data_IF_577715634207
#
_entry.id   IF_577715634207
#
_cell.length_a   1.000
_cell.length_b   1.000
_cell.length_c   1.000
_cell.angle_alpha   90.00
_cell.angle_beta   90.00
_cell.angle_gamma   90.00
#
_symmetry.space_group_name_H-M   'P 1'
#
loop_
_entity.id
_entity.type
_entity.pdbx_description
1 polymer ?
#
# COMPACT_ATOMS: atom_id res chain seq x y z
N UNK A 1 5.56 -8.95 1.61
CA UNK A 1 5.00 -7.70 1.73
C UNK A 1 5.78 -6.32 0.94
N UNK A 2 5.33 -6.50 -0.48
CA UNK A 2 6.33 -5.32 -1.05
C UNK A 2 6.07 -4.02 -0.89
N UNK A 3 6.92 -2.79 -0.73
CA UNK A 3 6.70 -1.49 -0.38
C UNK A 3 7.05 -0.63 -1.35
N UNK A 4 7.45 -0.73 -2.24
CA UNK A 4 7.73 -0.66 -3.51
C UNK A 4 7.59 -0.86 -4.91
N UNK A 5 8.44 -0.86 -5.93
CA UNK A 5 7.78 -1.23 -7.24
C UNK A 5 8.08 -2.74 -6.68
N UNK A 6 7.50 -3.27 -8.18
CA UNK A 6 7.21 -5.20 -8.28
C UNK A 6 8.04 -5.73 -9.29
N UNK A 7 9.12 -4.96 -9.10
CA UNK A 7 10.60 -5.98 -10.14
C UNK A 7 10.59 -7.10 -9.29
N UNK A 8 11.52 -7.02 -8.06
CA UNK A 8 12.08 -8.00 -7.70
C UNK A 8 11.55 -8.91 -7.11
N UNK A 9 9.81 -9.03 -7.13
CA UNK A 9 8.75 -9.67 -6.65
C UNK A 9 8.61 -10.62 -8.07
N UNK A 10 8.26 -9.58 -9.33
CA UNK A 10 8.05 -9.86 -10.58
C UNK A 10 9.54 -11.17 -11.22
N UNK A 11 10.41 -10.76 -10.41
CA UNK A 11 11.94 -11.76 -10.80
C UNK A 11 11.91 -13.12 -10.01
N UNK A 12 11.36 -12.76 -8.64
CA UNK A 12 11.25 -14.16 -7.84
C UNK A 12 10.27 -15.00 -8.40
N UNK A 13 8.91 -14.71 -8.91
CA UNK A 13 8.37 -15.14 -9.69
C UNK A 13 8.14 -16.21 -10.71
N UNK A 14 9.09 -15.28 -11.71
CA UNK A 14 9.96 -15.80 -13.27
C UNK A 14 10.92 -16.89 -12.84
N UNK A 15 11.70 -16.95 -11.74
CA UNK A 15 12.51 -18.11 -11.26
C UNK A 15 12.03 -18.73 -10.24
N UNK A 16 10.93 -18.85 -9.73
CA UNK A 16 10.11 -19.61 -9.06
C UNK A 16 9.16 -19.97 -9.26
N UNK A 17 8.99 -20.45 -10.03
CA UNK A 17 7.35 -20.75 -10.59
C UNK A 17 6.02 -21.53 -9.14
N UNK A 18 6.54 -22.21 -8.70
CA UNK A 18 6.07 -22.76 -7.29
C UNK A 18 6.14 -21.83 -6.27
N UNK A 19 6.34 -20.21 -6.91
CA UNK A 19 6.28 -19.06 -5.49
C UNK A 19 4.80 -19.48 -4.88
N UNK A 20 4.05 -19.47 -5.17
CA UNK A 20 2.07 -19.40 -4.85
C UNK A 20 2.34 -20.72 -3.99
N UNK A 21 3.04 -21.64 -3.84
CA UNK A 21 2.87 -22.81 -2.57
C UNK A 21 4.06 -22.35 -1.42
N UNK A 22 4.87 -21.57 -1.76
CA UNK A 22 5.38 -21.17 -0.71
C UNK A 22 5.49 -19.98 -0.15
N UNK A 23 4.92 -19.06 -0.49
CA UNK A 23 4.50 -17.98 0.49
C UNK A 23 2.92 -17.82 0.84
N UNK A 24 2.22 -18.86 -0.05
CA UNK A 24 1.04 -18.09 0.77
C UNK A 24 0.23 -17.32 -0.30
N UNK A 25 0.61 -16.02 0.18
CA UNK A 25 -0.28 -14.84 -0.52
C UNK A 25 0.76 -13.57 -0.71
N UNK A 26 0.31 -12.88 -1.28
CA UNK A 26 1.50 -11.56 -1.80
C UNK A 26 0.43 -10.04 -1.35
N UNK A 27 0.65 -9.39 0.03
CA UNK A 27 -0.15 -7.93 0.14
C UNK A 27 1.06 -6.96 -0.35
N UNK A 28 0.73 -6.13 -1.17
CA UNK A 28 1.40 -4.51 -1.13
C UNK A 28 1.13 -3.83 -1.35
N UNK A 29 1.69 -2.98 -1.24
CA UNK A 29 1.36 -1.19 -1.36
C UNK A 29 1.60 -0.72 -2.76
N UNK A 30 0.28 -0.13 -3.03
CA UNK A 30 0.44 0.07 -4.97
C UNK A 30 -0.62 0.25 -5.10
N UNK A 31 -1.11 0.95 -6.24
CA UNK A 31 -1.98 1.03 -6.88
C UNK A 31 -3.06 2.25 -6.38
N UNK A 32 -4.16 2.36 -7.88
CA UNK A 32 -5.38 3.61 -7.50
C UNK A 32 -6.15 2.90 -8.32
N UNK A 33 -7.68 2.35 -7.88
CA UNK A 33 -8.86 1.71 -8.43
C UNK A 33 -9.80 2.97 -8.66
N UNK A 34 -10.12 3.32 -7.52
CA UNK A 34 -11.61 4.21 -7.61
C UNK A 34 -10.86 6.10 -7.40
N UNK A 35 -9.81 5.97 -7.04
CA UNK A 35 -8.84 7.28 -6.91
C UNK A 35 -7.83 7.94 -7.67
N UNK A 36 -7.60 8.89 -7.56
CA UNK A 36 -6.53 9.28 -8.85
C UNK A 36 -4.96 8.70 -8.66
N UNK A 37 -4.37 8.69 -9.22
CA UNK A 37 -2.71 8.40 -9.30
C UNK A 37 -1.86 9.42 -8.17
N UNK A 38 -0.90 9.46 -7.40
CA UNK A 38 -0.39 10.34 -7.04
C UNK A 38 1.14 10.63 -7.84
N UNK A 39 1.13 10.51 -9.04
CA UNK A 39 2.40 10.60 -9.74
C UNK A 39 2.14 10.78 -10.76
N UNK A 40 0.48 10.07 -11.82
CA UNK A 40 0.24 11.28 -12.65
C UNK A 40 -1.44 11.31 -12.53
N UNK A 41 -2.12 11.55 -13.34
CA UNK A 41 -3.50 11.24 -12.61
C UNK A 41 -4.13 10.02 -12.80
N UNK A 42 -3.68 8.42 -13.56
CA UNK A 42 -3.94 7.42 -13.23
C UNK A 42 -3.11 6.61 -12.79
N UNK A 43 -2.02 6.78 -12.60
CA UNK A 43 -1.07 6.20 -12.02
C UNK A 43 -0.49 6.31 -10.46
N UNK A 44 -0.24 5.39 -9.44
CA UNK A 44 0.22 5.19 -8.43
C UNK A 44 2.04 4.91 -8.66
N UNK A 45 2.74 5.55 -7.71
CA UNK A 45 4.45 5.28 -8.20
C UNK A 45 4.69 4.16 -8.15
N UNK A 46 4.54 3.59 -7.02
CA UNK A 46 4.84 1.73 -7.22
C UNK A 46 4.55 1.04 -8.18
N UNK A 47 3.44 0.93 -8.88
CA UNK A 47 2.69 0.39 -10.39
C UNK A 47 3.39 1.28 -11.23
N UNK A 48 3.74 2.58 -10.97
CA UNK A 48 4.69 3.62 -12.34
C UNK A 48 5.86 3.35 -12.34
N UNK A 49 6.61 2.61 -11.74
CA UNK A 49 7.71 2.59 -11.34
C UNK A 49 8.10 1.32 -12.58
N UNK A 50 7.48 0.24 -12.16
CA UNK A 50 7.56 -0.88 -13.22
C UNK A 50 5.93 -1.61 -13.67
N UNK A 51 5.38 -1.22 -14.22
CA UNK A 51 4.10 -1.26 -14.75
C UNK A 51 4.10 -3.05 -14.97
N UNK A 52 4.88 -3.23 -16.20
CA UNK A 52 4.97 -4.79 -16.65
C UNK A 52 5.25 -5.51 -15.15
N UNK A 53 6.31 -5.01 -14.44
CA UNK A 53 6.10 -6.32 -13.37
C UNK A 53 5.10 -5.98 -12.05
N UNK A 54 4.63 -4.80 -12.00
CA UNK A 54 2.69 -5.12 -11.27
C UNK A 54 1.71 -6.22 -12.26
N UNK A 55 1.76 -5.96 -13.40
CA UNK A 55 1.12 -6.38 -14.02
C UNK A 55 1.02 -8.16 -14.35
N UNK A 56 2.44 -8.91 -14.17
CA UNK A 56 3.08 -9.78 -14.38
C UNK A 56 2.70 -10.46 -13.33
N UNK A 57 2.71 -9.76 -11.87
CA UNK A 57 2.19 -10.30 -10.35
C UNK A 57 0.71 -10.22 -10.58
N UNK A 58 0.16 -9.58 -10.93
CA UNK A 58 -1.58 -10.32 -10.82
C UNK A 58 -2.03 -11.04 -11.93
N UNK A 59 -1.01 -11.41 -12.96
CA UNK A 59 -1.61 -12.07 -13.41
C UNK A 59 -0.66 -13.91 -13.36
N UNK A 60 -0.02 -13.85 -12.19
CA UNK A 60 0.86 -15.15 -11.55
C UNK A 60 -0.19 -16.00 -10.97
N UNK A 61 -0.94 -15.67 -10.61
CA UNK A 61 -1.71 -16.60 -10.08
C UNK A 61 -1.83 -16.64 -8.62
N UNK A 62 -0.49 -16.36 -8.08
CA UNK A 62 -0.55 -16.11 -6.34
C UNK A 62 -1.80 -15.02 -6.18
N UNK A 63 -2.12 -15.57 -5.19
CA UNK A 63 -2.90 -14.96 -4.02
C UNK A 63 -2.55 -13.07 -3.93
N UNK A 64 -3.04 -12.22 -4.19
CA UNK A 64 -3.14 -10.67 -3.91
C UNK A 64 -3.21 -9.84 -3.18
N UNK A 65 -3.07 -9.03 -2.21
CA UNK A 65 -4.22 -8.03 -1.53
C UNK A 65 -3.13 -6.55 -2.02
N UNK A 66 -3.91 -6.26 -2.65
CA UNK A 66 -3.40 -4.24 -3.39
C UNK A 66 -4.29 -3.45 -1.74
N UNK A 67 -3.23 -2.95 -1.51
CA UNK A 67 -3.91 -2.21 -0.24
C UNK A 67 -2.93 -0.50 -1.10
N UNK A 68 -3.80 -0.06 -1.79
CA UNK A 68 -3.76 1.21 -3.02
C UNK A 68 -4.52 2.13 -2.24
N UNK A 69 -3.99 3.41 -3.11
CA UNK A 69 -4.58 4.60 -2.26
C UNK A 69 -6.13 4.55 -1.90
N UNK A 70 -6.74 3.89 -2.40
CA UNK A 70 -8.18 4.10 -1.94
C UNK A 70 -8.52 3.75 -0.62
N UNK A 71 -6.88 3.69 0.09
CA UNK A 71 -7.58 3.57 1.47
C UNK A 71 -6.31 4.26 2.04
N UNK A 72 -5.07 4.31 1.65
CA UNK A 72 -3.81 4.80 1.94
C UNK A 72 -4.11 6.26 2.39
N UNK A 73 -4.73 6.90 1.25
CA UNK A 73 -4.92 8.54 1.72
C UNK A 73 -5.53 8.85 2.91
N UNK A 74 -6.47 7.92 3.28
CA UNK A 74 -7.25 7.81 4.55
C UNK A 74 -6.30 7.63 6.03
N UNK A 75 -4.98 6.89 5.74
CA UNK A 75 -4.05 6.93 7.00
C UNK A 75 -3.12 7.53 6.92
N UNK A 76 -3.86 8.76 7.60
CA UNK A 76 -2.74 10.01 7.55
C UNK A 76 -2.41 10.36 9.28
N UNK A 77 -0.84 10.22 8.68
CA UNK A 77 0.02 11.18 10.35
C UNK A 77 0.31 11.85 10.14
N UNK A 78 -0.18 12.96 11.64
CA UNK A 78 -0.06 14.69 11.84
C UNK A 78 0.98 14.70 12.91
N UNK A 79 1.39 16.26 12.75
CA UNK A 79 2.19 16.86 13.65
C UNK A 79 1.67 16.57 14.91
N UNK A 80 0.43 16.64 15.32
CA UNK A 80 -0.20 16.11 16.79
C UNK A 80 0.04 14.71 17.15
N UNK A 81 0.20 13.46 15.82
CA UNK A 81 0.58 11.91 16.72
C UNK A 81 1.53 11.97 16.89
N UNK A 82 2.72 12.70 16.55
CA UNK A 82 4.17 12.36 16.79
C UNK A 82 4.72 12.93 17.82
N UNK A 83 3.82 14.23 18.58
CA UNK A 83 4.36 14.82 19.92
C UNK A 83 4.58 13.60 20.66
N UNK A 84 3.61 12.41 21.02
CA UNK A 84 4.30 11.11 21.70
C UNK A 84 5.07 10.86 21.73
N UNK A 85 5.98 10.67 20.82
CA UNK A 85 7.33 10.53 20.22
C UNK A 85 8.50 11.51 20.47
N UNK A 86 8.25 12.82 20.78
CA UNK A 86 9.38 13.66 21.05
C UNK A 86 9.18 13.74 22.90
N UNK A 87 8.01 13.70 23.28
CA UNK A 87 7.78 13.64 24.66
C UNK A 87 8.58 12.42 25.42
N UNK A 88 9.00 11.29 24.80
CA UNK A 88 9.82 10.43 25.08
C UNK A 88 11.20 10.95 25.64
N UNK A 89 11.53 11.55 25.07
CA UNK A 89 12.80 12.04 25.54
C UNK A 89 13.82 11.09 25.50
N UNK A 90 14.01 9.72 24.68
CA UNK A 90 14.79 9.33 23.96
C UNK A 90 15.68 9.48 22.36
N UNK A 91 16.13 9.34 21.94
CA UNK A 91 17.35 9.13 20.56
C UNK A 91 16.19 8.47 19.75
N UNK A 92 15.94 7.37 19.84
CA UNK A 92 14.58 6.83 18.70
C UNK A 92 13.59 7.65 18.65
N UNK A 93 12.72 8.14 19.68
CA UNK A 93 11.73 9.20 19.79
C UNK A 93 11.58 10.17 19.20
N UNK A 94 13.46 11.07 19.02
CA UNK A 94 13.84 11.97 18.44
C UNK A 94 13.89 11.92 17.16
N UNK A 95 14.26 10.80 16.78
CA UNK A 95 14.56 10.63 15.36
C UNK A 95 13.33 10.29 14.81
N UNK A 96 12.53 9.45 15.38
CA UNK A 96 11.00 8.96 14.63
C UNK A 96 10.09 10.26 14.04
N UNK A 97 10.28 11.24 15.66
CA UNK A 97 9.64 12.65 14.79
C UNK A 97 10.51 13.53 14.10
N UNK A 98 11.50 13.79 13.78
CA UNK A 98 12.55 14.37 12.98
C UNK A 98 12.06 14.42 11.82
N UNK A 99 12.49 12.88 11.64
CA UNK A 99 11.72 11.65 10.10
C UNK A 99 11.16 12.37 9.58
N UNK A 100 9.79 11.71 10.87
CA UNK A 100 8.22 12.09 9.91
C UNK A 100 8.02 14.00 9.92
N UNK A 101 8.36 14.82 10.64
CA UNK A 101 8.44 16.03 10.15
C UNK A 101 8.72 16.60 8.91
N UNK A 102 9.90 16.11 8.43
CA UNK A 102 10.73 16.24 7.20
C UNK A 102 9.40 16.01 6.09
N UNK A 103 8.78 14.22 6.24
CA UNK A 103 8.07 13.80 5.34
C UNK A 103 6.33 14.57 5.51
N UNK A 104 6.19 15.33 6.61
CA UNK A 104 4.69 16.12 6.51
C UNK A 104 5.32 17.28 5.52
N UNK A 105 6.47 18.26 5.96
CA UNK A 105 6.98 19.08 5.40
C UNK A 105 6.78 19.04 3.67
N UNK A 106 7.26 17.76 3.19
CA UNK A 106 7.29 17.28 1.96
C UNK A 106 5.83 17.24 1.18
N UNK A 107 5.10 16.48 2.03
CA UNK A 107 3.46 16.29 1.86
C UNK A 107 2.75 17.86 1.45
N UNK A 108 3.08 18.77 2.49
CA UNK A 108 2.30 19.98 2.50
C UNK A 108 2.72 20.68 1.04
N UNK A 109 4.15 20.76 0.75
CA UNK A 109 4.43 21.31 -0.74
C UNK A 109 3.47 20.62 -1.71
N UNK A 110 2.95 19.29 -1.87
CA UNK A 110 2.79 18.49 -3.00
C UNK A 110 0.93 17.93 -2.84
N UNK A 111 0.90 17.64 -2.02
CA UNK A 111 -0.31 17.19 -1.04
C UNK A 111 -0.79 18.38 0.07
N UNK A 112 -1.24 19.49 0.49
CA UNK A 112 -1.41 20.28 1.22
C UNK A 112 -2.74 19.93 2.29
N UNK A 113 -3.89 19.65 1.60
CA UNK A 113 -5.13 18.99 1.82
C UNK A 113 -5.11 17.64 2.69
N UNK A 114 -3.57 17.04 3.26
CA UNK A 114 -3.86 15.79 3.79
C UNK A 114 -3.39 16.61 5.34
N UNK A 115 -3.25 17.31 5.65
CA UNK A 115 -2.68 18.11 6.73
C UNK A 115 -1.63 17.09 8.14
N UNK A 116 -1.10 16.37 7.05
CA UNK A 116 -0.19 15.48 7.20
C UNK A 116 0.78 14.53 6.42
N UNK A 117 1.01 13.47 6.91
CA UNK A 117 2.12 12.35 5.69
C UNK A 117 1.01 11.29 5.41
N UNK A 118 0.80 10.83 4.55
CA UNK A 118 0.04 9.25 4.28
C UNK A 118 1.24 8.30 4.44
N UNK A 119 0.24 7.20 5.31
CA UNK A 119 0.94 5.83 6.28
C UNK A 119 0.94 4.71 5.52
N UNK A 120 1.37 4.99 3.79
CA UNK A 120 1.04 4.07 3.10
C UNK A 120 1.26 2.64 3.38
N UNK A 121 2.83 2.24 3.18
CA UNK A 121 3.71 1.64 4.05
C UNK A 121 3.32 0.77 5.21
N UNK A 122 3.12 1.26 6.47
CA UNK A 122 2.47 0.67 7.45
C UNK A 122 1.29 0.13 7.93
N UNK A 123 0.37 0.87 6.69
CA UNK A 123 -1.36 0.39 6.36
C UNK A 123 -1.02 -1.08 5.45
N UNK A 124 0.13 -1.12 4.90
CA UNK A 124 0.00 -2.31 4.08
C UNK A 124 0.72 -3.45 5.06
N UNK A 125 1.67 -3.12 5.39
CA UNK A 125 2.00 -4.55 6.52
C UNK A 125 1.30 -4.49 7.85
N UNK A 126 0.38 -3.31 8.14
CA UNK A 126 -0.27 -3.88 9.15
C UNK A 126 -2.00 -4.05 8.80
N UNK A 127 -2.52 -4.02 7.44
CA UNK A 127 -2.71 -5.05 6.68
C UNK A 127 -2.57 -6.37 6.78
N UNK A 128 -0.84 -7.06 6.31
CA UNK A 128 -0.80 -8.53 6.10
C UNK A 128 -0.39 -8.93 7.22
N UNK A 129 -0.76 -8.37 8.39
CA UNK A 129 -0.33 -8.75 9.48
C UNK A 129 -2.09 -9.09 10.67
N UNK A 130 -2.77 -8.06 10.44
CA UNK A 130 -4.42 -8.38 10.67
C UNK A 130 -4.92 -7.99 9.47
N UNK A 131 -5.53 -8.70 8.48
CA UNK A 131 -6.68 -8.76 7.66
C UNK A 131 -8.16 -7.72 7.79
N UNK A 132 -8.33 -8.22 9.07
CA UNK A 132 -9.50 -7.28 9.79
C UNK A 132 -9.44 -5.90 9.73
N UNK A 133 -8.52 -5.45 9.53
CA UNK A 133 -7.99 -4.00 9.79
C UNK A 133 -8.62 -3.27 7.92
N UNK A 134 -8.94 -4.22 6.87
CA UNK A 134 -9.50 -3.92 5.61
C UNK A 134 -10.55 -4.40 5.03
N UNK A 135 -11.50 -3.97 4.40
CA UNK A 135 -12.83 -4.83 3.93
C UNK A 135 -12.28 -4.57 2.21
N UNK A 136 -12.19 -5.54 1.64
CA UNK A 136 -11.89 -6.11 0.58
C UNK A 136 -12.97 -6.46 -0.48
N UNK A 137 -12.28 -6.30 -1.41
CA UNK A 137 -13.04 -6.90 -2.75
C UNK A 137 -12.38 -7.60 -3.65
N UNK A 138 -12.99 -8.72 -4.12
CA UNK A 138 -12.02 -9.67 -5.23
C UNK A 138 -12.45 -9.45 -6.55
N UNK A 139 -10.96 -9.14 -7.04
CA UNK A 139 -11.35 -8.38 -8.82
C UNK A 139 -10.51 -9.49 -9.68
N UNK A 140 -10.63 -9.27 -10.77
CA UNK A 140 -9.35 -9.59 -12.03
C UNK A 140 -8.69 -8.11 -11.90
N UNK A 141 -7.31 -8.10 -11.48
CA UNK A 141 -6.52 -6.56 -11.80
C UNK A 141 -5.49 -6.60 -12.87
N UNK A 142 -5.20 -5.71 -13.59
CA UNK A 142 -4.63 -5.30 -14.88
C UNK A 142 -4.02 -4.20 -14.63
N UNK A 143 -2.35 -4.01 -15.54
CA UNK A 143 -2.14 -2.64 -15.53
C UNK A 143 -2.07 -1.90 -16.92
N UNK A 144 -2.58 -0.88 -16.79
CA UNK A 144 -2.40 -0.70 -18.33
C UNK A 144 -1.10 -0.19 -18.76
N UNK A 145 -0.55 -1.22 -19.75
CA UNK A 145 0.98 -1.15 -20.03
C UNK A 145 1.58 0.10 -21.10
N UNK A 146 0.42 0.89 -21.69
CA UNK A 146 0.39 1.87 -22.91
C UNK A 146 -0.13 3.34 -23.10
N UNK A 147 0.42 4.26 -23.72
CA UNK A 147 -0.22 5.15 -24.02
C UNK A 147 -0.52 5.82 -22.73
N UNK A 148 -1.44 7.19 -22.57
CA UNK A 148 -1.34 8.17 -21.35
C UNK A 148 -1.47 7.70 -19.96
N UNK A 149 -2.31 6.23 -19.99
CA UNK A 149 -3.20 5.65 -18.62
C UNK A 149 -1.61 4.61 -18.21
N UNK A 150 -0.30 4.66 -18.96
CA UNK A 150 0.56 3.80 -18.68
C UNK A 150 0.88 3.89 -16.89
N UNK A 151 0.78 2.80 -16.37
CA UNK A 151 0.70 2.21 -14.71
C UNK A 151 -0.63 2.40 -14.03
N UNK A 152 -2.01 2.55 -14.81
CA UNK A 152 -2.71 2.66 -14.45
C UNK A 152 -3.59 0.99 -13.85
N UNK A 153 -3.89 0.80 -12.37
CA UNK A 153 -4.84 -0.27 -12.15
C UNK A 153 -5.86 -0.44 -12.49
N UNK A 154 -6.12 -1.24 -13.12
CA UNK A 154 -7.90 -1.55 -13.66
C UNK A 154 -8.28 -2.89 -13.31
N UNK A 155 -9.36 -2.84 -12.31
CA UNK A 155 -10.20 -4.08 -11.38
C UNK A 155 -11.51 -4.14 -12.57
N UNK A 156 -11.80 -5.31 -12.71
CA UNK A 156 -12.80 -5.51 -13.58
C UNK A 156 -13.49 -6.49 -12.32
N UNK A 157 -15.11 -5.81 -12.01
CA UNK A 157 -16.03 -6.73 -11.47
C UNK A 157 -17.07 -7.45 -12.06
N UNK A 158 -17.30 -7.18 -13.10
CA UNK A 158 -18.74 -7.15 -13.85
C UNK A 158 -18.20 -8.17 -14.77
N UNK A 159 -17.25 -9.32 -14.94
CA UNK A 159 -16.94 -10.19 -15.58
C UNK A 159 -17.08 -11.27 -14.92
N UNK A 160 -18.30 -11.88 -14.36
CA UNK A 160 -18.57 -13.30 -14.00
C UNK A 160 -18.60 -14.68 -15.30
N UNK A 161 -17.77 -14.35 -16.07
CA UNK A 161 -17.28 -14.82 -17.44
C UNK A 161 -16.17 -15.68 -17.11
N UNK A 162 -15.35 -15.01 -16.05
CA UNK A 162 -13.71 -15.13 -15.18
C UNK A 162 -14.28 -16.14 -14.40
N UNK A 163 -14.85 -17.88 -14.11
CA UNK A 163 -14.81 -18.37 -12.88
C UNK A 163 -13.89 -18.04 -11.87
N UNK A 164 -14.77 -17.80 -10.81
CA UNK A 164 -14.06 -17.36 -9.74
C UNK A 164 -12.15 -17.73 -9.10
N UNK A 165 -11.85 -18.75 -9.79
CA UNK A 165 -10.92 -19.09 -9.75
C UNK A 165 -9.32 -18.50 -10.69
N UNK A 166 -10.23 -17.26 -10.88
CA UNK A 166 -9.00 -16.25 -11.71
C UNK A 166 -9.09 -14.85 -11.45
N UNK A 167 -9.99 -14.75 -10.05
CA UNK A 167 -9.82 -13.54 -8.83
C UNK A 167 -8.98 -13.75 -8.20
N UNK A 168 -7.65 -13.55 -8.64
CA UNK A 168 -6.40 -13.89 -7.29
C UNK A 168 -6.26 -12.41 -6.48
N UNK A 169 -6.92 -11.19 -6.89
CA UNK A 169 -6.33 -10.04 -6.20
C UNK A 169 -7.41 -9.59 -5.17
N UNK A 170 -7.44 -9.43 -4.19
CA UNK A 170 -8.36 -8.66 -3.09
C UNK A 170 -7.74 -7.00 -3.21
N UNK A 171 -8.54 -6.62 -3.41
CA UNK A 171 -8.86 -5.10 -3.27
C UNK A 171 -8.96 -4.61 -2.28
N UNK A 172 -8.17 -4.07 -1.45
CA UNK A 172 -8.80 -2.81 -0.61
C UNK A 172 -9.52 -1.74 -0.38
N UNK A 173 -10.89 -1.57 -0.21
CA UNK A 173 -12.12 -0.50 -0.53
C UNK A 173 -12.04 0.14 0.94
N UNK A 174 -11.96 -0.57 1.82
CA UNK A 174 -12.55 0.46 3.60
C UNK A 174 -11.88 -0.05 4.14
N UNK A 175 -10.92 0.97 5.08
CA UNK A 175 -10.02 0.92 6.36
C UNK A 175 -10.44 1.39 7.50
N UNK A 176 -10.26 0.29 8.50
CA UNK A 176 -10.59 0.86 10.26
C UNK A 176 -8.86 1.60 10.35
N UNK A 177 -9.39 3.04 10.02
CA UNK A 177 -8.44 3.67 10.26
C UNK A 177 -8.02 4.58 12.07
N UNK A 178 -9.19 4.10 12.51
CA UNK A 178 -9.05 4.31 14.46
C UNK A 178 -8.02 3.33 14.81
N UNK A 179 -8.45 2.24 14.58
CA UNK A 179 -8.04 1.01 15.06
C UNK A 179 -6.64 0.85 14.21
N UNK A 180 -6.18 0.87 12.93
CA UNK A 180 -4.78 1.29 12.66
C UNK A 180 -4.31 2.31 13.49
N UNK A 181 -4.08 3.55 13.15
CA UNK A 181 -3.41 4.49 14.12
C UNK A 181 -3.17 3.92 15.38
N UNK A 182 -4.21 3.83 16.13
CA UNK A 182 -3.96 3.37 17.36
C UNK A 182 -2.89 2.09 17.21
N UNK A 183 -3.05 1.36 17.03
CA UNK A 183 -2.07 0.23 16.81
C UNK A 183 -0.59 0.30 16.61
N UNK A 184 -0.96 1.49 15.27
CA UNK A 184 0.58 1.36 14.42
C UNK A 184 1.26 2.58 15.81
N UNK A 185 0.61 3.85 15.89
CA UNK A 185 1.40 4.58 17.31
C UNK A 185 2.09 3.83 18.49
N UNK A 186 1.18 2.84 18.81
CA UNK A 186 0.93 2.21 20.19
C UNK A 186 2.55 1.55 20.21
N UNK A 187 2.79 0.61 18.90
CA UNK A 187 3.85 -0.08 18.73
C UNK A 187 5.11 0.75 18.64
N UNK A 188 5.04 1.74 17.81
CA UNK A 188 6.33 2.22 17.77
C UNK A 188 6.38 3.06 18.61
N UNK A 189 5.38 3.44 19.62
CA UNK A 189 6.17 4.34 20.93
C UNK A 189 6.73 3.51 21.89
N UNK A 190 5.93 2.46 21.99
CA UNK A 190 6.52 0.84 22.65
C UNK A 190 8.42 0.91 22.19
N UNK A 191 8.69 0.88 20.85
CA UNK A 191 9.78 0.44 20.40
C UNK A 191 10.61 1.60 20.63
N UNK A 192 10.30 2.85 20.65
CA UNK A 192 10.63 3.89 20.78
C UNK A 192 10.99 4.15 22.47
N UNK A 193 10.33 3.56 23.82
CA UNK A 193 10.61 4.40 24.68
C UNK A 193 12.03 3.37 25.06
N UNK A 194 12.45 2.71 24.95
CA UNK A 194 14.16 2.20 24.85
C UNK A 194 15.44 3.13 24.19
#
# INVERSE_FOLDING_TARGET
VPTGAMTTIAEVCRREPRIGELVGSITFMGGALTVPGNVTPGAEANIMQDPEAADAILRSGVETTMIGLDVTHQAVLTRRDIERWRRLGTAAGDFLAGMTDFYIDAYSATQPELEGCGMHDPLAVAAALDPTLVTTLGMNLQVDLEGAYRGRTIGDRAHDRLTDSHKTTQVAVRVDIARFKSQFLDRITALASH
#
